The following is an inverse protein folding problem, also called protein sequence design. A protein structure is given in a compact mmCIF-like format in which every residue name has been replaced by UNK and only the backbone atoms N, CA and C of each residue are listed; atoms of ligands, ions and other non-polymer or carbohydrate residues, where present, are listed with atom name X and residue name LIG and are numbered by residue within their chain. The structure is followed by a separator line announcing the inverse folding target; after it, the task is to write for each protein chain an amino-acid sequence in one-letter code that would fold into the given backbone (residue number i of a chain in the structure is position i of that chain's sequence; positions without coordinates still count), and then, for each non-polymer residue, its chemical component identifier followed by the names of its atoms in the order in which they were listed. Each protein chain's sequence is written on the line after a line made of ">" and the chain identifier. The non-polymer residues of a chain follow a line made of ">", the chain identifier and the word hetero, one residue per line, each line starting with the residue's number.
data_IF_579514619002
#
_entry.id   IF_579514619002
#
_cell.length_a   1.000
_cell.length_b   1.000
_cell.length_c   1.000
_cell.angle_alpha   90.00
_cell.angle_beta   90.00
_cell.angle_gamma   90.00
#
_symmetry.space_group_name_H-M   'P 1'
#
loop_
_entity.id
_entity.type
_entity.pdbx_description
1 polymer ?
#
# COMPACT_ATOMS: atom_id res chain seq x y z
N UNK A 1 38.48 -11.49 9.12
CA UNK A 1 37.30 -12.35 8.20
C UNK A 1 35.97 -11.92 8.46
N UNK A 2 35.38 -10.42 8.53
CA UNK A 2 34.50 -10.10 9.29
C UNK A 2 33.41 -8.80 8.12
N UNK A 3 34.37 -8.78 7.35
CA UNK A 3 33.65 -7.92 6.00
C UNK A 3 32.45 -8.21 5.10
N UNK A 4 32.62 -9.36 4.66
CA UNK A 4 31.23 -9.91 3.95
C UNK A 4 29.65 -10.67 4.87
N UNK A 5 29.82 -10.76 6.36
CA UNK A 5 28.88 -10.73 7.01
C UNK A 5 27.91 -9.97 7.31
N UNK A 6 28.34 -8.29 7.59
CA UNK A 6 27.26 -6.75 7.59
C UNK A 6 27.40 -6.66 6.65
N UNK A 7 27.65 -6.85 5.06
CA UNK A 7 26.69 -7.02 3.97
C UNK A 7 25.18 -7.27 4.04
N UNK A 8 24.76 -8.36 4.57
CA UNK A 8 24.28 -9.57 4.13
C UNK A 8 22.95 -8.30 4.98
N UNK A 9 23.05 -8.43 6.36
CA UNK A 9 22.47 -8.05 7.30
C UNK A 9 22.14 -5.89 6.92
N UNK A 10 22.73 -5.66 5.84
CA UNK A 10 22.42 -4.07 6.04
C UNK A 10 21.08 -4.01 4.60
N UNK A 11 21.51 -4.93 3.67
CA UNK A 11 20.03 -5.28 2.78
C UNK A 11 19.13 -5.90 3.19
N UNK A 12 19.14 -6.22 4.56
CA UNK A 12 17.22 -7.12 4.59
C UNK A 12 16.67 -5.68 5.81
N UNK A 13 17.71 -4.92 5.93
CA UNK A 13 17.16 -3.81 7.13
C UNK A 13 16.78 -2.74 6.11
N UNK A 14 17.31 -2.40 4.92
CA UNK A 14 17.01 -1.62 3.98
C UNK A 14 15.80 -1.43 3.21
N UNK A 15 15.59 -2.94 2.66
CA UNK A 15 14.54 -3.36 2.37
C UNK A 15 12.81 -2.99 3.06
N UNK A 16 13.24 -3.34 4.07
CA UNK A 16 12.22 -2.78 5.52
C UNK A 16 12.05 -1.29 5.95
N UNK A 17 13.46 -0.62 5.72
CA UNK A 17 13.16 0.55 5.77
C UNK A 17 13.01 1.73 4.71
N UNK A 18 13.12 0.78 3.35
CA UNK A 18 11.87 1.50 2.08
C UNK A 18 10.78 1.18 1.79
N UNK A 19 10.00 0.38 2.65
CA UNK A 19 9.00 -0.54 2.79
C UNK A 19 8.38 0.31 3.77
N UNK A 20 8.88 0.80 4.87
CA UNK A 20 8.43 2.11 5.72
C UNK A 20 8.63 3.27 5.06
N UNK A 21 9.26 3.49 4.51
CA UNK A 21 9.21 5.11 3.68
C UNK A 21 8.25 5.14 2.29
N UNK A 22 8.25 3.71 1.79
CA UNK A 22 6.88 3.97 0.56
C UNK A 22 5.45 4.02 1.49
N UNK A 23 5.22 3.70 2.48
CA UNK A 23 4.27 3.68 2.92
C UNK A 23 3.73 4.78 4.06
N UNK A 24 3.63 6.15 3.58
CA UNK A 24 3.04 7.41 4.33
C UNK A 24 1.78 6.88 5.47
N UNK A 25 1.74 5.84 5.98
CA UNK A 25 0.38 5.41 6.51
C UNK A 25 0.19 5.82 7.79
N UNK A 26 -0.93 6.89 7.97
CA UNK A 26 -1.30 7.25 9.33
C UNK A 26 -2.13 6.13 10.10
N UNK A 27 -1.79 5.68 11.43
CA UNK A 27 -2.87 4.94 11.60
C UNK A 27 -3.64 5.75 12.78
N UNK A 28 -4.87 5.80 12.48
CA UNK A 28 -5.49 6.23 13.76
C UNK A 28 -6.54 5.04 14.37
N UNK A 29 -6.91 5.28 16.10
CA UNK A 29 -7.66 4.65 16.53
C UNK A 29 -9.00 4.99 16.90
N UNK A 30 -9.99 5.04 16.68
CA UNK A 30 -11.36 5.64 17.20
C UNK A 30 -12.18 4.84 17.38
N UNK A 31 -12.35 4.53 18.82
CA UNK A 31 -13.29 3.59 20.09
C UNK A 31 -12.77 2.25 19.33
N UNK A 32 -11.72 1.94 19.83
CA UNK A 32 -11.13 0.10 19.53
C UNK A 32 -11.03 0.32 17.90
N UNK A 33 -11.16 0.84 16.69
CA UNK A 33 -11.07 0.67 15.23
C UNK A 33 -10.12 1.14 15.07
N UNK A 34 -8.82 0.27 14.00
CA UNK A 34 -7.69 0.79 14.02
C UNK A 34 -8.11 0.84 12.21
N UNK A 35 -8.18 2.52 12.09
CA UNK A 35 -7.81 2.92 10.60
C UNK A 35 -6.62 3.08 10.07
N UNK A 36 -6.66 3.06 9.09
CA UNK A 36 -5.52 3.48 7.85
C UNK A 36 -5.26 4.28 6.67
N UNK A 37 -4.38 5.05 6.61
CA UNK A 37 -5.01 6.27 5.21
C UNK A 37 -3.30 5.99 4.79
N UNK A 38 -3.69 5.93 2.84
CA UNK A 38 -2.43 5.85 1.82
C UNK A 38 -2.86 6.22 0.90
N UNK A 39 -1.98 7.77 0.79
CA UNK A 39 -1.81 8.23 -0.72
C UNK A 39 -1.01 6.82 -1.54
N UNK A 40 -1.75 6.16 -2.55
CA UNK A 40 -0.49 5.44 -3.49
C UNK A 40 0.17 5.89 -4.20
N UNK A 41 -0.01 6.96 -4.70
CA UNK A 41 0.37 7.52 -6.12
C UNK A 41 0.84 6.67 -7.44
N UNK A 42 -0.52 5.91 -7.41
CA UNK A 42 -0.77 5.34 -8.57
C UNK A 42 -0.53 3.57 -7.89
N UNK A 43 -1.13 2.86 -7.89
CA UNK A 43 -1.93 1.46 -6.94
C UNK A 43 -0.87 0.35 -7.60
N UNK A 44 -0.79 0.40 -9.18
CA UNK A 44 -0.18 -0.69 -10.27
C UNK A 44 1.40 -0.66 -9.81
N UNK A 45 1.29 -2.15 -9.51
CA UNK A 45 2.44 -2.49 -8.93
C UNK A 45 2.85 -2.59 -7.71
N UNK A 46 2.15 -1.96 -6.88
CA UNK A 46 2.11 -2.17 -5.28
C UNK A 46 1.46 -2.99 -4.92
N UNK A 47 0.46 -3.69 -5.43
CA UNK A 47 -0.19 -4.54 -4.50
C UNK A 47 -0.32 -5.27 -3.68
N UNK A 48 1.10 -6.12 -4.09
CA UNK A 48 1.80 -7.17 -3.44
C UNK A 48 2.11 -6.51 -1.75
N UNK A 49 2.63 -5.56 -2.32
CA UNK A 49 3.21 -4.93 -0.65
C UNK A 49 1.98 -4.62 -0.03
N UNK A 50 0.62 -3.82 -0.24
CA UNK A 50 -0.15 -3.12 0.25
C UNK A 50 -1.31 -4.81 0.34
N UNK A 51 -1.42 -5.54 0.28
CA UNK A 51 -1.24 -7.19 0.98
C UNK A 51 -0.88 -7.86 2.32
N UNK A 52 1.00 -7.41 2.04
CA UNK A 52 1.82 -7.75 3.22
C UNK A 52 1.57 -6.48 3.88
N UNK A 53 1.08 -5.68 4.50
CA UNK A 53 0.68 -4.31 4.87
C UNK A 53 -0.10 -4.88 5.63
N UNK A 54 -1.80 -4.61 5.05
CA UNK A 54 -2.85 -5.18 5.97
C UNK A 54 -2.46 -6.74 6.66
N UNK A 55 -1.75 -7.59 5.82
CA UNK A 55 -1.41 -8.81 6.53
C UNK A 55 -1.33 -8.60 7.96
N UNK A 56 -0.16 -8.09 8.06
CA UNK A 56 0.95 -7.46 9.05
C UNK A 56 -0.24 -6.56 9.91
N UNK A 57 -0.49 -5.46 9.29
CA UNK A 57 -1.09 -4.47 10.15
C UNK A 57 -2.90 -4.79 10.89
N UNK A 58 -3.76 -5.80 9.99
CA UNK A 58 -4.70 -5.87 9.67
C UNK A 58 -5.51 -4.46 10.59
N UNK A 59 -5.27 -3.59 9.50
CA UNK A 59 -6.42 -2.18 9.60
C UNK A 59 -7.56 -3.00 9.78
N UNK A 60 -9.09 -2.34 10.39
CA UNK A 60 -10.42 -2.77 10.10
C UNK A 60 -10.77 -1.79 8.94
N UNK A 61 -10.42 -0.39 8.44
CA UNK A 61 -10.45 -0.03 7.72
C UNK A 61 -9.18 0.70 6.97
N UNK A 62 -9.67 0.62 5.54
CA UNK A 62 -8.07 1.23 4.83
C UNK A 62 -8.42 2.10 3.48
N UNK A 63 -8.01 3.32 3.53
CA UNK A 63 -8.35 4.30 2.88
C UNK A 63 -7.20 4.80 1.78
N UNK A 64 -7.58 4.07 0.49
CA UNK A 64 -6.68 4.87 -0.40
C UNK A 64 -6.85 5.46 -1.31
N UNK A 65 -5.92 6.54 -1.94
CA UNK A 65 -5.97 7.65 -2.50
C UNK A 65 -4.66 7.48 -3.77
N UNK A 66 -5.37 8.39 -4.66
CA UNK A 66 -4.58 8.90 -5.89
C UNK A 66 -3.95 7.31 -6.35
N UNK A 67 -5.17 6.14 -6.39
CA UNK A 67 -4.95 5.01 -6.91
C UNK A 67 -4.85 5.16 -8.40
N UNK A 68 -5.02 5.84 -9.11
CA UNK A 68 -5.13 6.13 -11.00
C UNK A 68 -5.59 5.08 -11.71
N UNK A 69 -6.46 4.54 -10.96
CA UNK A 69 -7.21 3.42 -11.63
C UNK A 69 -8.34 4.04 -12.43
N UNK A 70 -8.44 3.43 -13.98
CA UNK A 70 -9.10 3.59 -15.05
C UNK A 70 -10.35 2.70 -14.83
N UNK A 71 -11.35 2.54 -14.49
CA UNK A 71 -12.55 1.62 -14.72
C UNK A 71 -12.38 0.48 -13.41
N UNK A 72 -13.17 -0.53 -13.83
CA UNK A 72 -13.77 -1.64 -12.51
C UNK A 72 -12.88 -2.89 -11.98
N UNK A 73 -11.67 -2.42 -12.58
CA UNK A 73 -10.49 -3.52 -11.81
C UNK A 73 -11.17 -3.87 -10.40
N UNK A 74 -10.70 -5.23 -9.78
CA UNK A 74 -11.22 -5.32 -8.42
C UNK A 74 -9.35 -5.91 -8.11
N UNK A 75 -9.41 -4.97 -6.80
CA UNK A 75 -8.39 -5.49 -6.00
C UNK A 75 -8.65 -6.54 -5.20
N UNK A 76 -8.05 -7.66 -5.19
CA UNK A 76 -8.78 -8.68 -4.32
C UNK A 76 -7.55 -9.02 -2.65
N UNK A 77 -8.08 -8.85 -1.75
CA UNK A 77 -7.14 -8.69 -0.80
C UNK A 77 -8.50 -9.87 0.25
N UNK A 78 -7.91 -11.18 0.95
CA UNK A 78 -8.45 -11.65 1.53
C UNK A 78 -9.04 -11.00 2.69
N UNK A 79 -10.30 -11.54 3.04
CA UNK A 79 -11.31 -11.29 4.40
C UNK A 79 -11.48 -9.14 4.34
N UNK A 80 -10.97 -8.72 3.15
CA UNK A 80 -11.50 -7.79 2.67
C UNK A 80 -12.53 -7.36 1.67
N UNK A 81 -13.88 -6.51 1.82
CA UNK A 81 -14.11 -6.11 0.86
C UNK A 81 -13.96 -4.42 -0.11
N UNK A 82 -13.69 -4.70 -1.01
CA UNK A 82 -12.55 -3.41 -1.70
C UNK A 82 -13.73 -2.63 -2.54
N UNK A 83 -13.97 -1.58 -2.23
CA UNK A 83 -15.32 -0.17 -2.62
C UNK A 83 -13.68 0.49 -3.38
N UNK A 84 -14.32 1.26 -4.97
CA UNK A 84 -13.63 1.99 -5.61
C UNK A 84 -14.50 3.25 -6.08
N UNK A 85 -13.76 4.31 -6.17
CA UNK A 85 -14.56 5.31 -7.28
C UNK A 85 -13.58 5.69 -8.21
N UNK A 86 -13.66 4.85 -8.97
CA UNK A 86 -12.43 5.19 -10.38
C UNK A 86 -12.61 6.92 -10.76
N UNK A 87 -11.26 7.08 -10.72
CA UNK A 87 -11.11 8.84 -11.55
C UNK A 87 -12.07 8.49 -12.65
N UNK A 88 -13.08 9.62 -13.15
CA UNK A 88 -13.17 10.14 -14.51
C UNK A 88 -12.93 11.17 -15.38
N UNK A 89 -11.38 11.07 -14.71
CA UNK A 89 -10.49 12.37 -15.48
C UNK A 89 -9.53 11.35 -16.61
N UNK A 90 -9.31 10.43 -16.39
CA UNK A 90 -8.57 9.53 -17.06
C UNK A 90 -8.94 9.26 -18.23
N UNK A 91 -10.24 10.09 -18.66
CA UNK A 91 -10.37 9.86 -20.18
C UNK A 91 -8.71 10.81 -21.12
N UNK A 92 -7.80 9.42 -21.31
CA UNK A 92 -7.37 9.94 -22.58
C UNK A 92 -7.83 10.68 -23.57
N UNK A 93 -7.98 12.22 -23.58
CA UNK A 93 -8.69 12.80 -24.62
C UNK A 93 -7.68 12.18 -25.81
N UNK A 94 -8.60 11.54 -26.56
CA UNK A 94 -7.90 10.70 -28.15
C UNK A 94 -7.69 12.47 -28.91
N UNK A 95 -6.28 12.70 -28.89
CA UNK A 95 -6.08 13.35 -29.76
C UNK A 95 -5.69 12.87 -30.90
#
# INVERSE_FOLDING_TARGET
>A
MEAQHLKKNTLHSNASSQMRNQFNSKMSQIDDIATCTWNANEVIGKISDLRKFINIRKPEIMLIQETHRIGTDKIYIPNYTFYSTPSRTGRRMRV
#
